data_IF_889247972532
#
_entry.id   IF_889247972532
#
_cell.length_a   1.000
_cell.length_b   1.000
_cell.length_c   1.000
_cell.angle_alpha   90.00
_cell.angle_beta   90.00
_cell.angle_gamma   90.00
#
_symmetry.space_group_name_H-M   'P 1'
#
loop_
_entity.id
_entity.type
_entity.pdbx_description
1 polymer ?
#
# COMPACT_ATOMS: atom_id res chain seq x y z
N UNK A 1 -6.77 29.44 3.17
CA UNK A 1 -5.21 29.41 2.53
C UNK A 1 -4.89 27.63 3.08
N UNK A 2 -5.65 26.82 2.78
CA UNK A 2 -5.32 25.19 3.52
C UNK A 2 -5.87 23.92 2.73
N UNK A 3 -6.65 24.46 1.79
CA UNK A 3 -7.08 23.22 1.19
C UNK A 3 -5.78 22.63 0.35
N UNK A 4 -4.45 23.95 -0.86
CA UNK A 4 -3.43 23.18 -1.45
C UNK A 4 -2.32 22.97 -0.28
N UNK A 5 -2.14 22.61 0.98
CA UNK A 5 -1.30 22.06 1.72
C UNK A 5 -2.18 20.77 1.89
N UNK A 6 -3.14 20.73 2.53
CA UNK A 6 -3.65 19.44 2.77
C UNK A 6 -4.01 18.15 1.19
N UNK A 7 -4.00 19.07 0.26
CA UNK A 7 -4.05 18.07 -0.97
C UNK A 7 -2.96 17.50 -1.75
N UNK A 8 -1.89 18.41 -1.41
CA UNK A 8 -0.64 17.92 -0.98
C UNK A 8 0.23 17.19 -0.16
N UNK A 9 -0.15 17.30 0.90
CA UNK A 9 -0.13 15.85 2.12
C UNK A 9 -0.52 14.48 1.69
N UNK A 10 -1.71 14.65 0.94
CA UNK A 10 -2.73 13.39 0.81
C UNK A 10 -2.33 12.57 -0.48
N UNK A 11 -1.58 13.29 -1.57
CA UNK A 11 -0.79 12.91 -2.55
C UNK A 11 0.55 12.44 -1.97
N UNK A 12 1.10 13.22 -1.20
CA UNK A 12 2.66 12.39 -0.46
C UNK A 12 2.30 11.19 -0.15
N UNK A 13 0.91 10.82 0.64
CA UNK A 13 0.44 9.82 1.64
C UNK A 13 0.53 8.77 0.67
N UNK A 14 -0.53 8.88 -0.91
CA UNK A 14 -0.70 8.19 -1.52
C UNK A 14 0.78 7.79 -2.34
N UNK A 15 1.79 8.40 -2.69
CA UNK A 15 2.69 8.42 -3.72
C UNK A 15 3.46 6.87 -2.20
N UNK A 16 3.59 7.38 -1.04
CA UNK A 16 4.78 6.40 -0.58
C UNK A 16 3.25 5.07 0.25
N UNK A 17 2.30 5.16 -0.38
CA UNK A 17 1.53 3.42 -0.15
C UNK A 17 1.80 2.90 -1.37
N UNK A 18 1.78 3.60 -2.44
CA UNK A 18 2.35 3.04 -4.44
C UNK A 18 3.80 2.71 -3.88
N UNK A 19 4.72 2.60 -3.03
CA UNK A 19 5.28 2.36 -3.14
C UNK A 19 6.12 1.63 -2.35
N UNK A 20 4.92 1.96 -1.05
CA UNK A 20 5.59 -0.02 -0.56
C UNK A 20 4.32 -0.84 -1.18
N UNK A 21 3.34 -0.81 -1.75
CA UNK A 21 3.11 -1.37 -2.50
C UNK A 21 3.58 -2.73 -3.58
N UNK A 22 4.86 -1.55 -4.29
CA UNK A 22 6.17 -2.09 -5.33
C UNK A 22 6.99 -2.77 -4.65
N UNK A 23 7.85 -2.45 -3.46
CA UNK A 23 7.86 -3.05 -2.10
C UNK A 23 8.02 -4.63 -1.73
N UNK A 24 6.44 -4.50 -1.71
CA UNK A 24 6.23 -6.07 -1.36
C UNK A 24 6.01 -6.91 -2.76
N UNK A 25 5.73 -6.19 -3.83
CA UNK A 25 5.71 -6.90 -4.88
C UNK A 25 7.43 -7.32 -5.06
N UNK A 26 8.12 -6.83 -5.04
CA UNK A 26 9.61 -6.74 -5.07
C UNK A 26 10.56 -8.21 -4.12
N UNK A 27 9.53 -7.86 -2.90
CA UNK A 27 10.02 -8.65 -1.92
C UNK A 27 9.46 -10.13 -1.83
N UNK A 28 8.03 -10.37 -2.86
CA UNK A 28 7.86 -11.42 -2.88
C UNK A 28 8.47 -12.33 -4.19
N UNK A 29 8.84 -11.27 -4.67
CA UNK A 29 9.15 -11.92 -6.65
C UNK A 29 11.06 -12.19 -6.10
N UNK A 30 11.54 -11.61 -4.96
CA UNK A 30 13.17 -11.75 -4.81
C UNK A 30 12.83 -13.44 -3.81
N UNK A 31 12.19 -13.76 -3.13
CA UNK A 31 11.94 -14.61 -1.99
C UNK A 31 11.83 -15.78 -2.81
N UNK A 32 11.24 -16.13 -4.01
CA UNK A 32 10.98 -17.07 -5.12
C UNK A 32 11.81 -17.22 -5.86
N UNK A 33 12.33 -16.11 -6.52
CA UNK A 33 12.76 -16.15 -7.46
C UNK A 33 14.25 -17.42 -7.57
N UNK A 34 14.99 -17.04 -6.65
CA UNK A 34 15.61 -18.47 -6.70
C UNK A 34 16.00 -19.65 -6.71
N UNK A 35 14.10 -19.98 -6.18
CA UNK A 35 14.24 -21.36 -5.50
C UNK A 35 13.57 -22.53 -6.58
N UNK A 36 13.35 -23.30 -6.27
CA UNK A 36 13.10 -24.24 -7.57
C UNK A 36 12.59 -25.64 -6.11
N UNK A 37 11.54 -26.23 -7.21
CA UNK A 37 10.78 -28.06 -6.82
C UNK A 37 10.22 -27.69 -5.25
N UNK A 38 10.84 -28.65 -3.99
CA UNK A 38 9.76 -28.03 -3.01
C UNK A 38 9.88 -26.97 -2.09
N UNK A 39 11.38 -26.54 -2.30
CA UNK A 39 11.58 -25.12 -1.37
C UNK A 39 10.71 -24.22 -2.03
N UNK A 40 10.92 -24.22 -3.28
CA UNK A 40 9.88 -23.18 -3.93
C UNK A 40 8.00 -23.31 -3.91
N UNK A 41 7.50 -24.54 -3.23
CA UNK A 41 6.33 -24.62 -3.00
C UNK A 41 6.57 -24.33 -1.74
N UNK A 42 7.01 -24.71 -0.64
CA UNK A 42 7.08 -24.16 0.61
C UNK A 42 6.89 -22.83 1.20
N UNK A 43 8.08 -22.44 0.34
CA UNK A 43 8.18 -20.44 0.33
C UNK A 43 7.13 -20.20 -0.52
N UNK A 44 6.69 -20.11 -1.41
CA UNK A 44 5.75 -19.64 -1.94
C UNK A 44 4.73 -19.36 -1.25
N UNK A 45 4.07 -20.33 -0.76
CA UNK A 45 2.71 -19.84 0.15
C UNK A 45 3.26 -19.05 1.51
N UNK A 46 4.29 -19.01 1.64
CA UNK A 46 4.22 -17.93 3.16
C UNK A 46 4.82 -16.85 2.86
N UNK A 47 5.37 -16.81 1.27
CA UNK A 47 5.32 -15.69 0.72
C UNK A 47 4.50 -14.60 -0.11
N UNK A 48 3.43 -15.88 -0.43
CA UNK A 48 1.97 -15.16 -1.01
C UNK A 48 1.51 -14.95 0.32
N UNK A 49 0.73 -15.53 1.19
CA UNK A 49 0.35 -14.97 2.27
C UNK A 49 1.17 -13.52 2.74
N UNK A 50 2.26 -13.70 2.93
CA UNK A 50 2.74 -12.18 3.55
C UNK A 50 2.07 -10.89 2.52
N UNK A 51 2.73 -11.47 0.86
CA UNK A 51 2.16 -10.23 0.21
C UNK A 51 0.71 -10.14 0.20
N UNK A 52 -0.26 -10.82 0.30
CA UNK A 52 -1.73 -10.85 0.48
C UNK A 52 -1.78 -9.79 1.68
N UNK A 53 -0.78 -10.13 2.72
CA UNK A 53 -1.57 -9.18 3.92
C UNK A 53 -0.97 -7.86 3.91
N UNK A 54 0.34 -7.75 3.17
CA UNK A 54 0.72 -6.31 2.84
C UNK A 54 0.11 -5.46 2.49
N UNK A 55 -0.37 -6.19 0.93
CA UNK A 55 -1.69 -5.37 -0.10
C UNK A 55 -2.81 -4.89 0.55
N UNK A 56 -3.10 -5.72 1.44
CA UNK A 56 -4.20 -5.71 1.89
C UNK A 56 -4.18 -4.27 3.18
N UNK A 57 -3.21 -4.37 4.00
CA UNK A 57 -3.11 -2.86 4.96
C UNK A 57 -2.93 -1.96 3.96
N UNK A 58 -2.22 -1.92 2.60
CA UNK A 58 -1.60 -0.78 1.90
C UNK A 58 -3.19 -0.47 1.23
N UNK A 59 -4.15 -1.12 0.99
CA UNK A 59 -5.73 -0.90 0.75
C UNK A 59 -6.53 -0.08 1.69
N UNK A 60 -6.31 -0.70 2.63
CA UNK A 60 -6.81 -0.06 4.04
C UNK A 60 -6.46 1.48 4.33
N UNK A 61 -5.25 1.55 4.31
CA UNK A 61 -4.33 2.90 4.64
C UNK A 61 -4.87 3.84 3.12
N UNK A 62 -5.02 3.14 2.15
CA UNK A 62 -5.50 4.53 1.53
C UNK A 62 -6.87 4.59 1.70
N UNK A 63 -7.64 3.74 1.69
CA UNK A 63 -8.86 3.85 1.84
C UNK A 63 -9.34 5.05 2.91
N UNK A 64 -8.43 5.10 4.01
CA UNK A 64 -8.39 6.14 5.00
C UNK A 64 -7.70 7.54 4.65
N UNK A 65 -6.48 7.27 3.54
CA UNK A 65 -5.91 8.42 3.22
C UNK A 65 -6.96 9.05 2.33
N UNK A 66 -8.06 8.42 1.38
CA UNK A 66 -9.11 8.74 0.69
C UNK A 66 -10.13 9.25 1.68
N UNK A 67 -10.90 8.70 2.41
CA UNK A 67 -11.68 9.23 3.25
C UNK A 67 -11.46 10.35 3.93
N UNK A 68 -10.17 10.53 4.74
CA UNK A 68 -9.47 11.83 5.43
C UNK A 68 -10.08 13.08 4.52
N UNK A 69 -9.00 13.00 3.43
CA UNK A 69 -9.43 14.36 2.25
C UNK A 69 -10.73 14.79 1.83
N UNK A 70 -11.88 13.60 1.56
CA UNK A 70 -13.46 13.95 1.13
C UNK A 70 -13.73 14.29 2.10
N UNK A 71 -13.59 14.11 3.96
CA UNK A 71 -14.26 15.25 4.89
C UNK A 71 -13.55 15.88 4.82
N UNK A 72 -12.58 16.15 4.80
CA UNK A 72 -12.12 17.75 5.14
C UNK A 72 -12.86 18.88 4.44
N UNK A 73 -12.87 18.42 2.64
CA UNK A 73 -13.12 19.37 1.99
C UNK A 73 -15.04 20.14 2.10
N UNK A 74 -15.26 18.83 2.73
CA UNK A 74 -17.25 18.78 3.54
C UNK A 74 -17.12 20.07 4.39
N UNK A 75 -16.44 19.88 5.55
CA UNK A 75 -16.13 20.96 6.69
C UNK A 75 -15.56 22.15 6.14
N UNK A 76 -14.82 22.38 5.04
CA UNK A 76 -14.71 23.84 4.91
C UNK A 76 -15.31 24.51 4.27
N UNK A 77 -16.56 23.89 3.64
CA UNK A 77 -17.59 24.64 2.76
C UNK A 77 -19.06 25.26 3.55
N UNK A 78 -18.83 25.21 5.22
CA UNK A 78 -20.13 25.70 5.95
C UNK A 78 -19.74 26.22 6.80
#
# INVERSE_FOLDING_TARGET
MTTFAADHDTERQLRELDDRMRTAWEDYRSSISELAGVEYEDAELISWERLQQALHDVATERQRVVGAAGHEDDAAAH
#
